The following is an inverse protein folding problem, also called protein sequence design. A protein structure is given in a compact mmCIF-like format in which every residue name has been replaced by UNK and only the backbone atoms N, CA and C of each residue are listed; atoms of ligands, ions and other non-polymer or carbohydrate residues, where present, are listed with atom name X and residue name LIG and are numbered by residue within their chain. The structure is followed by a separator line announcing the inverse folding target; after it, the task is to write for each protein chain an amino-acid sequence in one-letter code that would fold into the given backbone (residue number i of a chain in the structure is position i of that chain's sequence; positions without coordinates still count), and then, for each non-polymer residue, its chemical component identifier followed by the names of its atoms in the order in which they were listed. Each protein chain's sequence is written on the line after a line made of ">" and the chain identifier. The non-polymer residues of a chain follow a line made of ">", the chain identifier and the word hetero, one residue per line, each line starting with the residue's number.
data_IF_884440724737
#
_entry.id   IF_884440724737
#
_cell.length_a   1.000
_cell.length_b   1.000
_cell.length_c   1.000
_cell.angle_alpha   90.00
_cell.angle_beta   90.00
_cell.angle_gamma   90.00
#
_symmetry.space_group_name_H-M   'P 1'
#
loop_
_entity.id
_entity.type
_entity.pdbx_description
1 polymer ?
#
# COMPACT_ATOMS: atom_id res chain seq x y z
N UNK A 1 1.36 19.10 0.16
CA UNK A 1 1.40 17.97 0.55
C UNK A 1 2.04 17.18 1.63
N UNK A 2 1.35 16.44 2.57
CA UNK A 2 2.73 15.79 3.27
C UNK A 2 2.16 14.13 2.82
N UNK A 3 2.99 12.76 2.56
CA UNK A 3 2.90 11.91 2.39
C UNK A 3 2.77 11.10 3.76
N UNK A 4 2.02 10.48 4.03
CA UNK A 4 1.90 9.60 5.64
C UNK A 4 2.68 7.83 5.02
N UNK A 5 3.39 7.68 5.77
CA UNK A 5 3.97 6.33 5.85
C UNK A 5 4.71 5.87 6.83
N UNK A 6 4.10 4.37 7.03
CA UNK A 6 4.45 3.47 7.98
C UNK A 6 5.81 3.38 9.11
N UNK A 7 6.88 3.85 7.91
CA UNK A 7 8.15 3.32 8.96
C UNK A 7 9.05 4.16 7.83
N UNK A 8 9.68 4.86 8.58
CA UNK A 8 11.53 5.86 8.18
C UNK A 8 12.64 5.55 8.76
N UNK A 9 13.39 4.68 7.79
CA UNK A 9 14.56 4.18 8.18
C UNK A 9 15.59 5.35 7.91
N UNK A 10 16.05 6.69 8.30
CA UNK A 10 16.68 7.77 7.73
C UNK A 10 18.30 7.75 7.39
N UNK A 11 18.73 6.28 7.80
CA UNK A 11 19.82 5.79 7.69
C UNK A 11 20.09 5.40 6.13
N UNK A 12 19.29 4.25 5.55
CA UNK A 12 19.32 3.59 4.48
C UNK A 12 18.48 4.74 3.47
N UNK A 13 17.70 5.80 3.59
CA UNK A 13 16.72 6.46 3.38
C UNK A 13 15.57 5.20 2.58
N UNK A 14 15.05 4.73 3.63
CA UNK A 14 14.03 3.62 3.13
C UNK A 14 12.67 3.73 3.72
N UNK A 15 11.40 4.03 3.06
CA UNK A 15 10.06 4.18 3.59
C UNK A 15 9.91 2.49 3.51
N UNK A 16 9.11 2.19 4.55
CA UNK A 16 8.03 0.57 5.02
C UNK A 16 6.71 1.28 4.72
N UNK A 17 6.19 0.25 4.20
CA UNK A 17 4.64 0.76 3.95
C UNK A 17 3.91 -0.86 4.09
N UNK A 18 3.17 -0.95 5.00
CA UNK A 18 2.55 -2.27 5.48
C UNK A 18 0.68 -1.85 4.71
N UNK A 19 0.40 -2.97 3.79
CA UNK A 19 -0.91 -2.55 3.10
C UNK A 19 -1.46 -3.39 3.47
N UNK A 20 -2.99 -3.02 4.19
CA UNK A 20 -3.80 -3.84 4.27
C UNK A 20 -4.95 -4.48 3.26
N UNK A 21 -4.90 -5.51 2.59
CA UNK A 21 -5.41 -6.15 1.59
C UNK A 21 -6.29 -5.34 1.32
N UNK A 22 -7.57 -5.23 1.45
CA UNK A 22 -9.01 -4.54 1.46
C UNK A 22 -8.79 -3.19 1.60
N UNK A 23 -8.06 -2.09 2.47
CA UNK A 23 -7.69 -0.57 2.20
C UNK A 23 -6.91 -0.32 1.22
N UNK A 24 -5.78 -1.17 0.75
CA UNK A 24 -5.21 -1.04 -0.33
C UNK A 24 -5.45 -1.79 -1.92
N UNK A 25 -6.61 -2.25 -1.71
CA UNK A 25 -7.19 -2.91 -3.07
C UNK A 25 -6.13 -4.06 -3.44
N UNK A 26 -5.10 -5.24 -2.48
CA UNK A 26 -4.49 -5.67 -3.12
C UNK A 26 -5.02 -6.93 -4.48
N UNK A 27 -4.75 -6.79 -5.46
CA UNK A 27 -4.76 -7.56 -6.71
C UNK A 27 -5.48 -9.30 -6.19
N UNK A 28 -6.03 -9.36 -6.66
CA UNK A 28 -5.76 -11.24 -6.91
C UNK A 28 -5.36 -11.93 -5.16
N UNK A 29 -5.74 -11.43 -4.35
CA UNK A 29 -5.64 -11.47 -3.29
C UNK A 29 -6.71 -12.22 -2.38
N UNK A 30 -6.74 -13.59 -1.75
CA UNK A 30 -7.67 -14.05 -0.65
C UNK A 30 -8.82 -13.88 0.28
N UNK A 31 -7.87 -12.47 1.00
CA UNK A 31 -8.27 -11.46 1.79
C UNK A 31 -8.99 -10.90 0.75
N UNK A 32 -9.12 -10.08 -0.25
CA UNK A 32 -9.96 -9.50 -0.85
C UNK A 32 -11.10 -10.21 -1.85
N UNK A 33 -11.09 -11.54 -2.23
CA UNK A 33 -12.01 -12.12 -2.90
C UNK A 33 -13.22 -12.21 -2.50
N UNK A 34 -14.26 -11.67 -3.90
CA UNK A 34 -15.71 -11.52 -3.76
C UNK A 34 -15.84 -10.27 -3.02
N UNK A 35 -15.22 -8.89 -3.03
CA UNK A 35 -15.26 -7.60 -3.06
C UNK A 35 -14.50 -7.26 -3.88
N UNK A 36 -15.82 -6.05 -4.42
CA UNK A 36 -14.99 -4.90 -5.34
C UNK A 36 -15.05 -3.79 -4.63
N UNK A 37 -15.63 -3.56 -3.72
CA UNK A 37 -15.48 -1.80 -2.98
C UNK A 37 -14.77 -2.22 -1.17
N UNK A 38 -14.22 -1.63 -0.61
CA UNK A 38 -13.73 -1.57 0.90
C UNK A 38 -14.94 -1.16 1.27
N UNK A 39 -14.37 -1.49 2.68
CA UNK A 39 -15.88 -2.13 3.46
C UNK A 39 -16.12 -0.42 5.01
N UNK A 40 -15.50 0.65 4.43
CA UNK A 40 -14.92 1.97 5.26
C UNK A 40 -15.77 3.34 4.44
N UNK A 41 -15.44 2.86 3.18
CA UNK A 41 -15.76 4.46 2.27
C UNK A 41 -16.63 3.84 1.25
N UNK A 42 -16.34 2.58 0.89
CA UNK A 42 -17.47 2.35 -0.43
C UNK A 42 -16.33 2.71 -1.60
N UNK A 43 -14.95 2.86 -1.51
CA UNK A 43 -14.36 3.20 -2.88
C UNK A 43 -13.74 1.78 -3.26
N UNK A 44 -14.38 1.74 -4.55
CA UNK A 44 -13.68 0.73 -5.53
C UNK A 44 -12.37 -0.13 -5.00
N UNK A 45 -11.75 -1.18 -4.94
CA UNK A 45 -10.54 -1.63 -4.80
C UNK A 45 -9.72 -1.49 -5.94
N UNK A 46 -10.11 -1.11 -7.08
CA UNK A 46 -9.46 -1.03 -8.00
C UNK A 46 -8.84 0.48 -8.05
N UNK A 47 -9.49 1.55 -7.48
CA UNK A 47 -9.15 3.04 -7.30
C UNK A 47 -8.09 3.18 -6.07
N UNK A 48 -8.75 2.17 -5.36
CA UNK A 48 -7.32 1.97 -3.79
C UNK A 48 -6.22 1.51 -4.11
N UNK A 49 -6.30 0.65 -5.27
CA UNK A 49 -4.95 -0.38 -5.60
C UNK A 49 -4.00 1.06 -6.52
N UNK A 50 -4.44 1.81 -7.26
CA UNK A 50 -4.77 3.29 -8.27
C UNK A 50 -3.77 3.90 -7.20
N UNK A 51 -4.03 4.11 -6.34
CA UNK A 51 -3.46 5.14 -5.10
C UNK A 51 -2.46 4.37 -4.48
N UNK A 52 -2.33 3.61 -3.96
CA UNK A 52 -1.48 3.30 -3.42
C UNK A 52 0.10 2.75 -4.47
N UNK A 53 -0.25 2.63 -5.68
CA UNK A 53 0.71 2.35 -6.94
C UNK A 53 1.32 4.15 -6.92
N UNK A 54 0.29 4.85 -6.89
CA UNK A 54 0.59 6.09 -7.04
C UNK A 54 1.62 6.54 -6.49
N UNK A 55 1.05 6.25 -4.67
CA UNK A 55 2.14 6.51 -3.53
C UNK A 55 3.49 6.50 -3.86
N UNK A 56 3.47 4.68 -4.19
CA UNK A 56 4.97 4.15 -4.40
C UNK A 56 5.59 5.14 -5.47
N UNK A 57 4.71 5.51 -6.52
CA UNK A 57 5.53 6.00 -7.64
C UNK A 57 6.28 7.15 -7.33
N UNK A 58 5.40 7.90 -6.70
CA UNK A 58 5.97 9.46 -5.69
C UNK A 58 7.05 9.05 -5.05
N UNK A 59 6.91 8.15 -4.00
CA UNK A 59 8.09 8.42 -3.13
C UNK A 59 9.42 7.69 -3.73
N UNK A 60 9.32 6.86 -4.75
CA UNK A 60 10.33 6.10 -6.05
C UNK A 60 11.12 7.19 -6.78
N UNK A 61 9.99 7.54 -7.34
CA UNK A 61 10.15 8.45 -8.58
C UNK A 61 10.74 10.76 -8.13
N UNK A 62 9.69 10.70 -7.44
CA UNK A 62 9.74 12.45 -7.27
C UNK A 62 10.88 12.61 -6.12
N UNK A 63 10.24 11.95 -4.64
CA UNK A 63 11.20 12.14 -3.74
C UNK A 63 12.17 11.19 -3.47
N UNK A 64 12.61 9.99 -4.51
CA UNK A 64 13.38 9.82 -4.58
C UNK A 64 14.09 8.69 -3.32
N UNK A 65 13.76 8.18 -2.91
CA UNK A 65 13.71 7.25 -1.58
C UNK A 65 13.41 5.83 -2.20
N UNK A 66 14.37 4.73 -1.25
CA UNK A 66 13.87 2.91 -1.32
C UNK A 66 12.62 3.35 -0.37
N UNK A 67 11.55 2.14 -0.76
CA UNK A 67 10.52 1.85 -0.43
C UNK A 67 10.35 0.15 -0.36
N UNK A 68 10.56 -0.28 0.63
CA UNK A 68 9.59 -1.34 1.21
C UNK A 68 8.30 -1.66 1.45
N UNK A 69 7.84 -2.63 1.01
CA UNK A 69 6.05 -2.76 1.27
C UNK A 69 6.27 -4.37 1.13
N UNK A 70 5.03 -4.57 2.00
CA UNK A 70 4.89 -6.04 2.74
C UNK A 70 3.15 -5.91 2.82
N UNK A 71 2.52 -6.94 2.43
CA UNK A 71 0.82 -6.78 2.45
C UNK A 71 -0.21 -7.52 3.54
N UNK A 72 -0.81 -7.26 4.17
CA UNK A 72 -1.32 -7.76 5.10
C UNK A 72 -1.34 -9.44 4.85
N UNK A 73 -1.81 -10.15 3.73
CA UNK A 73 -1.51 -11.75 3.11
C UNK A 73 -0.43 -11.90 3.57
N UNK A 74 0.39 -11.48 2.79
CA UNK A 74 1.79 -12.02 3.44
C UNK A 74 2.28 -11.90 4.40
N UNK A 75 2.20 -11.00 5.51
CA UNK A 75 2.92 -10.88 6.34
C UNK A 75 2.08 -11.57 7.63
N UNK A 76 0.75 -12.15 7.65
CA UNK A 76 0.23 -13.27 8.10
C UNK A 76 0.55 -14.60 7.69
N UNK A 77 1.26 -14.92 6.84
CA UNK A 77 2.55 -16.08 6.24
C UNK A 77 3.72 -16.36 6.70
N UNK A 78 4.55 -14.98 7.26
CA UNK A 78 5.76 -15.06 7.89
C UNK A 78 5.50 -15.63 9.37
#
# INVERSE_FOLDING_TARGET
>A
GHIGVDGWDGQSRTVCQFHGCLFHGHPHCSLAQGRDIDPMDNEPLADLYGGTVDIRECLTGEVGVSVIEVWECEWRDL
#
